data_IF_424797137160
#
_entry.id   IF_424797137160
#
_cell.length_a   1.000
_cell.length_b   1.000
_cell.length_c   1.000
_cell.angle_alpha   90.00
_cell.angle_beta   90.00
_cell.angle_gamma   90.00
#
_symmetry.space_group_name_H-M   'P 1'
#
loop_
_entity.id
_entity.type
_entity.pdbx_description
1 polymer ?
#
# COMPACT_ATOMS: atom_id res chain seq x y z
N UNK A 1 -25.68 -15.02 3.11
CA UNK A 1 -24.77 -14.56 4.04
C UNK A 1 -23.27 -15.36 2.92
N UNK A 2 -22.43 -14.21 2.52
CA UNK A 2 -21.07 -14.21 2.10
C UNK A 2 -20.19 -15.92 3.16
N UNK A 3 -19.40 -17.13 2.20
CA UNK A 3 -19.22 -17.98 3.02
C UNK A 3 -17.57 -17.02 3.00
N UNK A 4 -16.85 -17.85 3.98
CA UNK A 4 -15.13 -17.22 3.77
C UNK A 4 -14.39 -17.17 2.45
N UNK A 5 -14.99 -18.71 1.10
CA UNK A 5 -14.60 -19.11 0.42
C UNK A 5 -14.88 -17.84 -0.49
N UNK A 6 -15.69 -17.21 -0.50
CA UNK A 6 -16.77 -15.71 -1.21
C UNK A 6 -15.67 -14.52 -0.90
N UNK A 7 -15.18 -14.36 0.17
CA UNK A 7 -14.69 -13.32 0.28
C UNK A 7 -13.16 -13.75 0.17
N UNK A 8 -12.83 -14.50 0.23
CA UNK A 8 -11.90 -15.23 -0.22
C UNK A 8 -11.20 -14.33 -1.69
N UNK A 9 -12.40 -15.03 -2.52
CA UNK A 9 -12.04 -15.11 -4.22
C UNK A 9 -12.42 -13.85 -4.20
N UNK A 10 -13.30 -12.67 -3.58
CA UNK A 10 -13.89 -11.48 -3.66
C UNK A 10 -12.10 -10.96 -3.68
N UNK A 11 -11.51 -10.88 -2.55
CA UNK A 11 -10.14 -10.21 -2.51
C UNK A 11 -9.47 -10.55 -3.47
N UNK A 12 -8.96 -11.57 -3.76
CA UNK A 12 -8.14 -11.80 -5.12
C UNK A 12 -8.52 -11.50 -6.15
N UNK A 13 -9.78 -11.16 -6.57
CA UNK A 13 -10.18 -10.78 -7.57
C UNK A 13 -9.99 -9.26 -8.05
N UNK A 14 -9.89 -8.12 -6.40
CA UNK A 14 -9.39 -7.34 -6.17
C UNK A 14 -8.05 -7.15 -6.24
N UNK A 15 -7.45 -7.87 -5.78
CA UNK A 15 -6.26 -7.87 -5.37
C UNK A 15 -5.28 -8.04 -7.25
N UNK A 16 -5.64 -8.75 -8.08
CA UNK A 16 -5.37 -8.41 -9.46
C UNK A 16 -5.55 -7.27 -10.42
N UNK A 17 -6.40 -6.32 -9.61
CA UNK A 17 -6.70 -5.31 -10.21
C UNK A 17 -5.72 -4.59 -9.79
N UNK A 18 -4.87 -4.25 -8.83
CA UNK A 18 -3.67 -3.27 -8.20
C UNK A 18 -2.65 -3.00 -9.09
N UNK A 19 -2.23 -4.25 -9.64
CA UNK A 19 -0.86 -3.63 -10.14
C UNK A 19 0.32 -3.48 -9.36
N UNK A 20 -0.21 -4.07 -7.99
CA UNK A 20 0.93 -4.38 -6.94
C UNK A 20 1.44 -5.86 -7.38
N UNK A 21 2.80 -5.99 -7.76
CA UNK A 21 3.60 -7.08 -7.01
C UNK A 21 3.82 -7.81 -5.57
N UNK A 22 3.93 -9.08 -5.42
CA UNK A 22 4.12 -9.47 -3.91
C UNK A 22 5.40 -8.76 -3.37
N UNK A 23 5.94 -7.82 -3.74
CA UNK A 23 7.22 -7.00 -3.31
C UNK A 23 6.60 -5.42 -3.18
N UNK A 24 5.45 -5.27 -4.03
CA UNK A 24 5.69 -4.01 -4.04
C UNK A 24 4.46 -3.49 -3.40
N UNK A 25 4.81 -2.48 -2.63
CA UNK A 25 4.09 -1.69 -1.52
C UNK A 25 3.49 -0.29 -1.67
N UNK A 26 3.42 -0.26 -3.25
CA UNK A 26 3.17 1.18 -3.57
C UNK A 26 1.73 1.64 -4.02
N UNK A 27 0.64 2.77 -4.12
CA UNK A 27 -0.75 2.69 -3.90
C UNK A 27 -0.80 1.83 -5.03
N UNK A 28 -2.67 1.13 -5.11
CA UNK A 28 -2.91 0.29 -5.68
C UNK A 28 -3.37 1.17 -6.69
N UNK A 29 -3.37 0.33 -7.92
CA UNK A 29 -4.36 1.03 -8.85
C UNK A 29 -6.02 1.53 -8.99
N UNK A 30 -5.96 3.03 -9.43
CA UNK A 30 -7.15 3.65 -9.47
C UNK A 30 -8.41 2.81 -9.17
N UNK A 31 -8.50 1.69 -10.17
CA UNK A 31 -9.77 0.90 -10.67
C UNK A 31 -10.15 -0.36 -9.61
N UNK A 32 -8.61 -0.70 -8.95
CA UNK A 32 -8.68 -1.46 -7.51
C UNK A 32 -9.51 -1.19 -6.17
N UNK A 33 -9.31 0.57 -6.40
CA UNK A 33 -9.57 0.83 -4.74
C UNK A 33 -10.91 0.75 -4.19
N UNK A 34 -12.37 1.06 -5.60
CA UNK A 34 -13.57 0.32 -4.93
C UNK A 34 -13.75 -0.68 -4.81
N UNK A 35 -12.89 -1.69 -5.42
CA UNK A 35 -13.36 -3.55 -5.11
C UNK A 35 -12.27 -3.65 -3.79
N UNK A 36 -11.86 -3.03 -3.49
CA UNK A 36 -10.65 -3.42 -2.48
C UNK A 36 -11.56 -3.07 -1.03
N UNK A 37 -12.01 -1.97 -1.12
CA UNK A 37 -13.04 -1.03 -0.06
C UNK A 37 -14.22 -1.89 0.15
N UNK A 38 -14.92 -2.39 -1.22
CA UNK A 38 -15.75 -3.21 -1.03
C UNK A 38 -15.77 -4.78 -0.33
N UNK A 39 -14.88 -5.18 -0.42
CA UNK A 39 -14.17 -6.48 -0.03
C UNK A 39 -13.93 -6.54 1.41
N UNK A 40 -13.02 -5.18 1.75
CA UNK A 40 -12.71 -4.85 3.02
C UNK A 40 -13.84 -4.77 4.13
N UNK A 41 -14.91 -4.09 3.59
CA UNK A 41 -16.50 -3.72 4.33
C UNK A 41 -16.56 -5.40 4.45
N UNK A 42 -17.09 -6.34 3.84
CA UNK A 42 -17.76 -7.43 3.68
C UNK A 42 -16.61 -8.35 4.62
N UNK A 43 -15.59 -7.88 4.27
CA UNK A 43 -14.82 -8.79 5.75
C UNK A 43 -15.23 -8.71 6.98
N UNK A 44 -14.92 -7.33 7.14
CA UNK A 44 -15.34 -6.88 8.45
C UNK A 44 -16.74 -7.19 8.87
N UNK A 45 -17.41 -7.07 8.26
CA UNK A 45 -19.18 -7.30 8.47
C UNK A 45 -19.20 -9.05 9.09
N UNK A 46 -18.50 -9.78 8.11
CA UNK A 46 -17.87 -11.35 8.19
C UNK A 46 -17.29 -11.52 9.96
N UNK A 47 -16.35 -10.64 10.21
CA UNK A 47 -15.50 -10.75 11.71
C UNK A 47 -16.77 -10.48 12.68
N UNK A 48 -17.34 -9.49 12.49
CA UNK A 48 -18.17 -9.07 13.55
C UNK A 48 -19.39 -10.30 13.64
N UNK A 49 -19.40 -11.49 12.96
CA UNK A 49 -20.14 -12.60 12.91
C UNK A 49 -19.17 -13.48 13.75
N UNK A 50 -18.19 -13.63 12.97
CA UNK A 50 -17.37 -14.52 13.37
C UNK A 50 -16.17 -14.14 13.65
N UNK A 51 -15.91 -14.23 14.94
CA UNK A 51 -14.60 -12.87 15.30
C UNK A 51 -13.80 -14.08 15.98
N UNK A 52 -13.81 -14.67 15.66
CA UNK A 52 -12.62 -16.28 16.15
C UNK A 52 -12.11 -16.61 14.62
N UNK A 53 -12.96 -16.18 13.60
CA UNK A 53 -12.28 -16.76 12.29
C UNK A 53 -10.83 -16.25 11.93
N UNK A 54 -9.82 -16.74 12.33
CA UNK A 54 -7.98 -16.37 12.25
C UNK A 54 -8.00 -16.18 10.57
N UNK A 55 -8.65 -16.89 9.47
CA UNK A 55 -8.41 -16.97 8.42
C UNK A 55 -9.36 -15.19 7.59
N UNK A 56 -10.29 -15.16 8.22
CA UNK A 56 -11.29 -13.71 8.04
C UNK A 56 -10.01 -12.50 8.53
N UNK A 57 -9.73 -12.45 9.78
CA UNK A 57 -8.65 -11.77 9.90
C UNK A 57 -7.12 -11.41 9.49
N UNK A 58 -6.77 -12.78 8.69
CA UNK A 58 -5.97 -13.08 7.90
C UNK A 58 -5.96 -11.97 6.28
N UNK A 59 -7.39 -12.43 5.63
CA UNK A 59 -8.50 -11.54 4.49
C UNK A 59 -8.36 -9.74 5.17
N UNK A 60 -8.29 -9.91 6.18
CA UNK A 60 -8.89 -8.12 6.37
C UNK A 60 -7.67 -7.66 6.50
N UNK A 61 -6.33 -7.91 6.87
CA UNK A 61 -5.09 -7.35 6.75
C UNK A 61 -4.10 -7.21 5.54
N UNK A 62 -4.64 -8.22 4.63
CA UNK A 62 -4.37 -8.43 3.10
C UNK A 62 -5.29 -7.39 2.86
N UNK A 63 -6.47 -7.07 2.68
CA UNK A 63 -7.02 -5.98 2.00
C UNK A 63 -6.37 -4.67 2.72
N UNK A 64 -6.30 -4.46 3.89
CA UNK A 64 -5.85 -3.05 4.56
C UNK A 64 -4.56 -3.08 4.12
N UNK A 65 -3.63 -3.97 3.54
CA UNK A 65 -1.88 -4.03 3.15
C UNK A 65 -2.05 -3.04 1.86
N UNK A 66 -2.64 -3.72 1.00
CA UNK A 66 -2.84 -3.64 -0.30
C UNK A 66 -3.50 -1.69 -0.41
N UNK A 67 -4.29 -1.33 0.59
CA UNK A 67 -4.78 -0.18 0.73
C UNK A 67 -3.82 0.11 1.65
N UNK A 68 -2.72 0.35 1.78
CA UNK A 68 -1.76 0.86 2.35
C UNK A 68 -1.74 1.08 3.99
N UNK A 69 -2.71 0.74 4.49
CA UNK A 69 -3.25 0.90 6.17
C UNK A 69 -2.28 0.10 6.76
N UNK A 70 -1.33 0.38 6.79
CA UNK A 70 -0.08 -0.91 7.42
C UNK A 70 -0.60 -1.18 9.01
N UNK A 71 -1.14 0.23 9.87
CA UNK A 71 -0.99 -0.36 10.99
C UNK A 71 -2.23 -0.99 11.51
N UNK A 72 -3.54 -0.68 10.94
CA UNK A 72 -4.35 -1.66 10.93
C UNK A 72 -4.26 -3.15 10.22
N UNK A 73 -3.12 -2.98 9.03
CA UNK A 73 -3.17 -4.26 8.78
C UNK A 73 -2.45 -4.99 9.79
N UNK A 74 -1.38 -4.87 10.12
CA UNK A 74 -0.72 -5.41 11.55
C UNK A 74 -1.49 -5.94 12.57
N UNK A 75 -2.61 -4.67 12.99
CA UNK A 75 -3.27 -5.30 14.33
C UNK A 75 -4.28 -6.54 13.81
N UNK A 76 -4.91 -6.52 12.33
CA UNK A 76 -5.79 -7.72 11.50
C UNK A 76 -4.69 -8.89 12.04
N UNK A 77 -3.39 -8.53 11.49
CA UNK A 77 -2.81 -10.11 11.17
C UNK A 77 -2.11 -10.12 12.19
N UNK A 78 -1.86 -10.01 13.78
CA UNK A 78 -1.75 -10.17 14.89
C UNK A 78 -2.75 -10.44 15.77
N UNK A 79 -4.29 -10.57 15.25
CA UNK A 79 -5.41 -11.06 15.45
C UNK A 79 -5.11 -11.97 14.69
N UNK A 80 -5.42 -12.20 13.47
CA UNK A 80 -5.25 -13.72 13.43
C UNK A 80 -4.58 -14.66 14.14
N UNK A 81 -2.88 -14.50 13.81
CA UNK A 81 -1.95 -15.27 14.88
C UNK A 81 -1.98 -15.57 16.08
N UNK A 82 -3.08 -14.94 16.78
CA UNK A 82 -3.49 -15.35 18.28
C UNK A 82 -4.69 -15.92 17.92
N UNK A 83 -5.17 -15.94 16.87
CA UNK A 83 -6.00 -17.31 16.94
C UNK A 83 -5.79 -18.54 15.49
N UNK A 84 -4.79 -18.46 15.69
CA UNK A 84 -3.90 -19.28 14.81
C UNK A 84 -3.54 -20.81 15.97
N UNK A 85 -3.37 -21.76 15.99
CA UNK A 85 -2.47 -22.78 16.63
C UNK A 85 -0.96 -22.49 16.79
N UNK A 86 -0.92 -22.27 15.33
CA UNK A 86 0.96 -22.40 14.91
C UNK A 86 0.89 -20.87 14.23
N UNK A 87 2.25 -20.87 14.28
CA UNK A 87 2.85 -19.43 13.72
C UNK A 87 4.00 -19.79 12.70
N UNK A 88 3.67 -19.57 11.59
CA UNK A 88 4.97 -20.10 10.50
C UNK A 88 5.84 -19.19 10.89
N UNK A 89 7.23 -19.72 10.53
CA UNK A 89 8.60 -18.22 10.06
C UNK A 89 7.91 -17.87 8.69
N UNK A 90 7.23 -18.10 7.71
CA UNK A 90 6.61 -16.95 6.93
C UNK A 90 6.07 -16.02 7.53
N UNK A 91 4.62 -15.94 8.60
CA UNK A 91 4.02 -15.27 9.25
C UNK A 91 4.69 -14.41 10.57
N UNK A 92 5.71 -15.16 11.23
CA UNK A 92 7.06 -14.11 11.69
C UNK A 92 7.46 -13.15 10.86
N UNK A 93 7.91 -13.36 9.55
CA UNK A 93 8.34 -12.50 8.09
C UNK A 93 7.65 -11.00 7.67
N UNK A 94 6.19 -12.01 7.93
CA UNK A 94 5.32 -11.11 7.07
C UNK A 94 5.23 -9.77 8.25
N UNK A 95 4.70 -10.82 9.76
CA UNK A 95 4.56 -9.27 10.78
C UNK A 95 5.61 -8.13 10.95
N UNK A 96 6.80 -8.64 10.88
CA UNK A 96 8.50 -7.69 10.85
C UNK A 96 8.48 -7.43 9.78
N UNK A 97 7.72 -7.24 8.28
CA UNK A 97 7.45 -6.70 7.18
C UNK A 97 6.25 -5.46 7.50
N UNK A 98 5.34 -6.10 7.89
CA UNK A 98 4.17 -4.93 8.55
C UNK A 98 4.36 -3.77 8.97
N UNK A 99 5.37 -3.84 10.20
CA UNK A 99 5.92 -3.15 11.17
C UNK A 99 6.61 -2.53 10.43
N UNK A 100 7.61 -2.67 9.26
CA UNK A 100 9.05 -1.65 8.76
C UNK A 100 7.96 -0.63 7.88
N UNK A 101 7.01 -1.26 7.12
CA UNK A 101 6.34 -0.73 6.65
C UNK A 101 4.98 0.34 7.03
N UNK A 102 4.82 0.43 8.29
CA UNK A 102 3.88 1.11 9.41
C UNK A 102 4.76 2.12 9.62
N UNK A 103 6.35 2.04 10.27
CA UNK A 103 6.83 2.78 10.38
C UNK A 103 7.26 3.33 8.97
N UNK A 104 7.55 3.07 8.35
CA UNK A 104 7.63 3.79 6.64
C UNK A 104 6.84 4.93 6.22
N UNK A 105 5.42 4.49 6.68
CA UNK A 105 4.50 5.20 5.77
C UNK A 105 4.03 6.21 7.31
N UNK A 106 4.19 5.80 8.20
CA UNK A 106 4.46 7.35 9.30
C UNK A 106 5.48 8.37 9.29
N UNK A 107 6.69 7.69 8.27
CA UNK A 107 7.55 8.55 8.81
C UNK A 107 7.39 9.51 6.66
N UNK A 108 6.46 9.23 6.09
CA UNK A 108 6.36 9.46 4.70
C UNK A 108 5.40 11.09 5.22
N UNK A 109 5.87 12.46 4.97
CA UNK A 109 5.49 14.02 5.19
C UNK A 109 4.96 13.89 4.15
N UNK A 110 3.98 12.84 3.00
CA UNK A 110 3.54 13.22 2.18
C UNK A 110 1.90 12.59 2.13
N UNK A 111 1.10 13.20 2.08
CA UNK A 111 -0.09 12.87 1.84
C UNK A 111 -0.65 12.15 0.98
N UNK A 112 -1.06 11.42 0.85
CA UNK A 112 -2.06 9.97 -0.04
C UNK A 112 -2.41 11.11 -1.49
N UNK A 113 -2.98 12.11 -1.14
CA UNK A 113 -3.29 13.69 -2.66
C UNK A 113 -2.11 13.65 -3.18
N UNK A 114 -1.27 14.24 -2.63
CA UNK A 114 0.53 14.37 -2.73
C UNK A 114 0.92 13.26 -3.85
N UNK A 115 1.09 12.31 -3.07
CA UNK A 115 1.86 11.66 -3.78
C UNK A 115 0.75 11.05 -4.69
N UNK A 116 -0.57 10.75 -4.98
CA UNK A 116 -1.58 10.69 -6.12
C UNK A 116 -0.85 11.97 -7.50
N UNK A 117 -0.67 12.76 -7.10
CA UNK A 117 -0.48 14.47 -7.92
C UNK A 117 0.61 14.62 -8.26
N UNK A 118 2.03 14.41 -7.86
CA UNK A 118 3.27 13.80 -8.07
C UNK A 118 3.78 12.47 -9.03
N UNK A 119 2.77 11.53 -8.99
CA UNK A 119 2.80 10.29 -10.15
C UNK A 119 2.11 11.22 -11.34
N UNK A 120 1.14 11.59 -11.40
CA UNK A 120 0.87 11.84 -12.13
C UNK A 120 1.65 12.64 -13.30
N UNK A 121 1.99 13.63 -12.48
CA UNK A 121 3.18 14.67 -12.91
C UNK A 121 4.20 14.08 -13.36
N UNK A 122 4.60 12.93 -12.81
CA UNK A 122 6.14 12.12 -13.06
C UNK A 122 5.77 11.75 -14.82
N UNK A 123 4.69 11.31 -14.45
CA UNK A 123 3.90 9.81 -15.86
C UNK A 123 3.84 10.97 -16.61
N UNK A 124 3.39 11.80 -16.78
CA UNK A 124 3.12 12.88 -18.00
C UNK A 124 4.59 13.48 -18.41
N UNK A 125 5.24 13.80 -17.44
CA UNK A 125 6.50 14.53 -18.05
C UNK A 125 7.35 13.22 -18.36
N UNK A 126 7.54 12.38 -18.40
CA UNK A 126 8.07 11.00 -18.54
C UNK A 126 7.67 10.27 -19.96
N UNK A 127 6.67 10.23 -19.63
CA UNK A 127 6.10 10.14 -20.99
C UNK A 127 6.60 10.47 -22.34
N UNK A 128 7.35 11.27 -22.19
CA UNK A 128 7.80 12.65 -23.44
C UNK A 128 9.75 13.04 -23.43
N UNK A 129 9.67 12.67 -22.17
CA UNK A 129 11.10 12.88 -21.83
C UNK A 129 11.78 11.71 -21.11
N UNK A 130 13.13 11.33 -21.25
CA UNK A 130 13.57 10.35 -21.04
C UNK A 130 14.26 10.52 -19.78
N UNK A 131 14.18 9.47 -18.77
CA UNK A 131 14.74 10.06 -17.19
C UNK A 131 16.17 9.96 -16.91
N UNK A 132 16.79 11.41 -16.47
CA UNK A 132 18.04 11.62 -16.37
C UNK A 132 19.00 11.30 -15.30
N UNK A 133 18.33 9.96 -14.63
CA UNK A 133 18.87 9.82 -13.00
C UNK A 133 18.94 10.50 -12.76
N UNK A 134 17.88 11.80 -11.85
CA UNK A 134 18.18 12.60 -10.66
C UNK A 134 16.98 12.73 -10.40
N UNK A 135 16.77 13.54 -8.92
CA UNK A 135 15.13 13.54 -8.69
C UNK A 135 14.59 15.11 -9.08
N UNK A 136 15.27 15.40 -9.81
CA UNK A 136 14.89 17.14 -10.53
C UNK A 136 13.51 17.41 -10.84
N UNK A 137 12.71 16.69 -11.56
CA UNK A 137 11.08 17.21 -11.59
C UNK A 137 10.44 16.92 -9.81
N UNK A 138 11.01 15.69 -9.52
CA UNK A 138 10.29 15.33 -7.93
C UNK A 138 10.83 16.52 -7.04
N UNK A 139 11.80 16.93 -6.77
CA UNK A 139 12.34 18.19 -5.96
C UNK A 139 11.53 19.64 -6.92
N UNK A 140 11.17 20.01 -7.83
CA UNK A 140 10.57 20.64 -8.47
C UNK A 140 9.29 20.92 -8.00
N UNK A 141 8.60 19.99 -8.13
CA UNK A 141 7.21 19.52 -7.89
C UNK A 141 6.69 19.59 -6.27
N UNK A 142 8.15 19.02 -5.38
CA UNK A 142 7.57 19.21 -4.22
C UNK A 142 7.78 20.92 -3.77
N UNK A 143 8.84 21.49 -4.28
CA UNK A 143 8.92 23.05 -4.13
C UNK A 143 7.82 24.00 -4.25
N UNK A 144 6.98 23.46 -5.55
CA UNK A 144 5.39 24.28 -6.15
C UNK A 144 4.60 23.68 -5.21
N UNK A 145 3.85 22.70 -5.20
CA UNK A 145 3.06 21.95 -4.64
C UNK A 145 2.97 21.41 -2.96
N UNK A 146 4.11 21.20 -2.85
CA UNK A 146 4.16 21.13 -1.15
C UNK A 146 4.87 21.51 -0.63
N UNK A 147 5.28 22.72 -0.22
CA UNK A 147 6.24 23.42 0.79
C UNK A 147 6.65 22.88 1.82
N UNK A 148 7.67 22.99 2.58
CA UNK A 148 7.76 22.27 3.60
C UNK A 148 8.34 20.94 3.67
N UNK A 149 9.02 20.93 4.50
CA UNK A 149 9.97 19.54 4.94
C UNK A 149 11.02 18.76 3.82
N UNK A 150 10.75 19.61 3.01
CA UNK A 150 11.26 18.98 1.22
C UNK A 150 12.79 17.82 1.60
N UNK A 151 13.47 18.29 2.52
CA UNK A 151 14.67 17.08 2.73
C UNK A 151 14.14 15.55 3.60
N UNK A 152 13.33 15.86 4.21
CA UNK A 152 12.45 14.47 5.05
C UNK A 152 11.59 14.25 3.97
N UNK A 153 10.83 14.57 2.66
CA UNK A 153 10.51 14.45 2.21
C UNK A 153 10.74 13.20 0.78
N UNK A 154 12.09 14.17 0.35
CA UNK A 154 12.80 13.25 -0.62
C UNK A 154 13.51 11.95 0.43
N UNK A 155 14.13 12.47 1.54
CA UNK A 155 14.88 11.58 2.54
C UNK A 155 14.22 10.00 2.34
N UNK A 156 12.46 10.07 2.64
CA UNK A 156 11.57 9.43 3.07
C UNK A 156 11.33 8.62 1.23
N UNK A 157 10.94 9.42 0.27
CA UNK A 157 11.07 9.12 -0.85
C UNK A 157 12.16 7.72 -1.59
N UNK A 158 13.43 8.03 -0.83
CA UNK A 158 14.83 7.10 -1.48
C UNK A 158 14.60 6.06 0.06
N UNK A 159 13.86 6.21 0.78
CA UNK A 159 13.60 5.38 1.75
C UNK A 159 12.87 4.21 0.81
N UNK A 160 11.57 4.84 0.22
CA UNK A 160 10.94 4.01 -0.74
C UNK A 160 11.30 3.27 -2.21
N UNK A 161 13.04 3.74 -2.69
CA UNK A 161 13.51 3.31 -3.31
C UNK A 161 13.92 4.65 -4.02
N UNK A 162 12.94 5.46 -4.56
CA UNK A 162 13.05 6.35 -5.05
C UNK A 162 14.25 7.60 -5.63
N UNK A 163 15.30 7.28 -6.11
CA UNK A 163 16.49 8.05 -6.44
C UNK A 163 16.38 9.00 -7.33
N UNK A 164 15.95 8.46 -8.51
CA UNK A 164 15.29 9.04 -9.47
C UNK A 164 13.67 9.36 -10.20
N UNK A 165 13.72 10.34 -10.54
CA UNK A 165 12.22 10.99 -10.63
C UNK A 165 11.45 9.37 -11.61
N UNK A 166 12.42 8.48 -12.05
CA UNK A 166 11.68 6.84 -12.29
C UNK A 166 11.27 6.44 -11.53
N UNK A 167 12.17 6.47 -10.29
CA UNK A 167 11.96 5.52 -9.29
C UNK A 167 11.23 6.04 -8.26
N UNK A 168 10.92 7.18 -8.00
CA UNK A 168 10.06 7.78 -7.03
C UNK A 168 9.09 7.84 -8.17
N UNK A 169 8.39 7.70 -9.82
CA UNK A 169 7.34 7.27 -10.23
C UNK A 169 7.11 6.09 -9.53
N UNK A 170 8.03 4.84 -10.26
CA UNK A 170 7.78 3.30 -10.08
C UNK A 170 7.46 2.99 -8.82
N UNK A 171 8.61 3.29 -7.86
CA UNK A 171 8.73 2.55 -6.53
C UNK A 171 7.64 3.09 -4.98
N UNK A 172 7.54 4.27 -5.52
CA UNK A 172 7.12 5.23 -4.33
C UNK A 172 5.06 6.04 -4.41
N UNK A 173 5.42 6.18 -5.98
CA UNK A 173 4.17 6.71 -6.06
C UNK A 173 2.98 5.89 -6.87
N UNK A 174 3.53 4.89 -7.84
CA UNK A 174 2.29 4.74 -8.86
C UNK A 174 1.47 3.67 -8.25
N UNK A 175 -0.13 4.23 -8.32
CA UNK A 175 -1.51 3.11 -8.27
C UNK A 175 -1.44 3.73 -9.60
N UNK A 176 -1.12 4.13 -11.05
CA UNK A 176 -1.60 4.94 -12.27
C UNK A 176 -2.07 3.58 -13.52
N UNK A 177 -3.45 2.97 -13.32
CA UNK A 177 -3.76 2.99 -14.74
C UNK A 177 -5.16 3.86 -14.38
#
# INVERSE_FOLDING_TARGET
MKTIADLRAALIAAQKLTGQSSFDRRAPASKAIPPLLAAKAEISRFIAEHGDSAEAWRLLSQAQECLLGYATARESFEKALSLSPQRSPKDLKHLVLLREYESKWKDLPLTPDELQRLGRHLSDVLATQACDHTARLTKAWLAEFSPGKQDQKLKALRHWGGYCDCEVLGNAVQGTA
#
